data_IF_519584896204
#
_entry.id   IF_519584896204
#
_cell.length_a   1.000
_cell.length_b   1.000
_cell.length_c   1.000
_cell.angle_alpha   90.00
_cell.angle_beta   90.00
_cell.angle_gamma   90.00
#
_symmetry.space_group_name_H-M   'P 1'
#
loop_
_entity.id
_entity.type
_entity.pdbx_description
1 polymer ?
#
# COMPACT_ATOMS: atom_id res chain seq x y z
N UNK A 1 2.30 16.73 -71.85
CA UNK A 1 1.25 16.97 -70.95
C UNK A 1 2.49 16.52 -69.70
N UNK A 2 2.47 17.30 -68.65
CA UNK A 2 3.46 16.89 -67.63
C UNK A 2 2.44 16.15 -66.56
N UNK A 3 3.06 15.44 -65.92
CA UNK A 3 2.55 15.29 -64.21
C UNK A 3 3.97 14.53 -63.48
N UNK A 4 4.42 15.46 -62.78
CA UNK A 4 5.82 15.54 -61.38
C UNK A 4 4.85 15.51 -60.28
N UNK A 5 4.72 14.51 -59.96
CA UNK A 5 4.47 13.32 -58.23
C UNK A 5 5.74 13.55 -57.44
N UNK A 6 6.23 14.96 -56.33
CA UNK A 6 6.81 14.89 -55.56
C UNK A 6 5.92 14.12 -54.13
N UNK A 7 7.08 13.02 -53.60
CA UNK A 7 6.95 13.12 -52.80
C UNK A 7 7.90 13.57 -51.36
N UNK A 8 7.32 14.11 -50.42
CA UNK A 8 7.91 14.98 -49.33
C UNK A 8 7.69 13.75 -48.53
N UNK A 9 8.31 13.17 -47.46
CA UNK A 9 8.38 12.42 -46.84
C UNK A 9 9.13 13.30 -45.21
N UNK A 10 7.73 13.32 -44.43
CA UNK A 10 8.19 13.99 -43.30
C UNK A 10 9.62 13.80 -42.17
N UNK A 11 10.18 14.49 -42.06
CA UNK A 11 11.60 13.86 -41.23
C UNK A 11 11.07 14.17 -39.57
N UNK A 12 11.77 13.05 -39.19
CA UNK A 12 11.09 12.62 -37.55
C UNK A 12 12.07 13.59 -36.89
N UNK A 13 11.76 14.41 -36.26
CA UNK A 13 12.43 15.24 -35.37
C UNK A 13 12.22 14.43 -34.21
N UNK A 14 13.75 14.01 -33.47
CA UNK A 14 14.07 13.42 -32.09
C UNK A 14 13.39 13.50 -30.81
N UNK A 15 12.64 12.70 -30.48
CA UNK A 15 12.19 12.77 -29.17
C UNK A 15 13.09 13.09 -28.05
N UNK A 16 12.86 14.26 -27.35
CA UNK A 16 13.57 14.35 -25.61
C UNK A 16 13.43 13.02 -24.87
N UNK A 17 14.08 12.26 -24.89
CA UNK A 17 14.11 10.94 -24.08
C UNK A 17 14.82 11.86 -22.68
N UNK A 18 13.51 11.75 -22.08
CA UNK A 18 13.50 12.14 -20.37
C UNK A 18 14.10 10.88 -19.87
N UNK A 19 15.76 11.44 -19.25
CA UNK A 19 16.73 10.42 -19.09
C UNK A 19 16.19 9.92 -17.72
N UNK A 20 15.69 8.64 -17.62
CA UNK A 20 14.81 7.74 -16.43
C UNK A 20 16.15 8.32 -15.35
N UNK A 21 16.08 8.80 -14.30
CA UNK A 21 16.69 9.14 -13.32
C UNK A 21 16.69 7.94 -12.04
N UNK A 22 17.40 6.54 -12.79
CA UNK A 22 17.20 5.59 -11.46
C UNK A 22 18.03 5.83 -10.08
N UNK A 23 17.23 6.00 -8.91
CA UNK A 23 17.60 5.97 -8.20
C UNK A 23 18.87 5.03 -7.25
N UNK A 24 19.82 6.04 -6.82
CA UNK A 24 21.19 4.89 -6.56
C UNK A 24 20.33 4.21 -5.08
N UNK A 25 21.21 3.42 -4.76
CA UNK A 25 20.79 2.17 -3.85
C UNK A 25 20.87 2.81 -2.41
N UNK A 26 21.60 4.24 -2.36
CA UNK A 26 22.27 4.76 -0.91
C UNK A 26 20.86 5.47 -0.45
N UNK A 27 20.31 6.03 -1.73
CA UNK A 27 18.89 7.08 -1.26
C UNK A 27 17.82 6.00 -1.19
N UNK A 28 17.71 5.02 -1.37
CA UNK A 28 16.99 3.57 -0.99
C UNK A 28 16.87 3.34 0.47
N UNK A 29 18.64 3.52 0.80
CA UNK A 29 19.05 3.26 2.43
C UNK A 29 18.35 3.95 3.68
N UNK A 30 18.40 5.36 2.92
CA UNK A 30 18.00 6.57 3.88
C UNK A 30 16.72 6.48 3.83
N UNK A 31 15.89 6.26 2.98
CA UNK A 31 13.87 5.97 3.51
C UNK A 31 13.71 5.47 4.07
N UNK A 32 14.44 4.05 3.86
CA UNK A 32 13.92 2.64 5.01
C UNK A 32 14.48 3.21 6.26
N UNK A 33 15.31 4.15 6.47
CA UNK A 33 15.68 4.25 8.14
C UNK A 33 14.88 5.22 8.55
N UNK A 34 14.53 6.15 7.82
CA UNK A 34 13.29 7.05 8.08
C UNK A 34 12.41 6.64 8.32
N UNK A 35 11.52 5.70 7.57
CA UNK A 35 10.49 5.09 7.66
C UNK A 35 10.28 4.68 9.01
N UNK A 36 11.79 3.81 9.58
CA UNK A 36 11.68 3.15 10.21
C UNK A 36 11.73 3.70 12.26
N UNK A 37 12.64 4.70 11.76
CA UNK A 37 12.07 5.93 12.88
C UNK A 37 11.51 6.79 12.76
N UNK A 38 9.91 6.95 11.70
CA UNK A 38 8.81 7.36 11.84
C UNK A 38 8.21 6.62 12.89
N UNK A 39 8.42 5.60 12.38
CA UNK A 39 7.59 4.04 13.35
C UNK A 39 7.74 4.17 14.40
N UNK A 40 9.16 3.86 14.90
CA UNK A 40 9.13 3.92 16.25
C UNK A 40 9.24 5.28 16.85
N UNK A 41 8.89 6.24 16.43
CA UNK A 41 8.77 7.82 16.98
C UNK A 41 7.03 7.51 17.28
N UNK A 42 6.22 6.98 16.20
CA UNK A 42 4.73 6.95 15.97
C UNK A 42 4.01 6.20 17.09
N UNK A 43 4.96 4.76 16.99
CA UNK A 43 4.36 3.75 18.09
C UNK A 43 4.92 3.42 18.90
N UNK A 44 5.98 4.29 19.38
CA UNK A 44 6.80 3.84 21.18
C UNK A 44 5.91 3.69 21.84
N UNK A 45 4.88 4.18 22.67
CA UNK A 45 3.92 3.93 23.57
C UNK A 45 2.61 3.40 23.00
N UNK A 46 2.55 2.19 24.05
CA UNK A 46 1.36 1.24 23.95
C UNK A 46 0.08 2.26 24.01
N UNK A 47 -0.35 3.65 24.90
CA UNK A 47 -1.19 3.94 24.05
C UNK A 47 -1.52 4.82 23.10
N UNK A 48 -0.41 4.90 21.81
CA UNK A 48 -0.08 5.36 20.90
C UNK A 48 -0.52 4.72 19.74
N UNK A 49 0.14 3.17 20.35
CA UNK A 49 -0.06 2.19 19.02
C UNK A 49 -1.50 2.07 18.27
N UNK A 50 -2.46 2.94 18.53
CA UNK A 50 -3.96 3.15 17.81
C UNK A 50 -4.26 4.27 17.44
N UNK A 51 -3.34 5.25 17.65
CA UNK A 51 -3.13 6.86 17.06
C UNK A 51 -3.38 6.58 15.43
N UNK A 52 -4.20 6.96 14.95
CA UNK A 52 -3.97 7.72 12.95
C UNK A 52 -2.77 7.71 12.85
N UNK A 53 -1.61 8.12 13.72
CA UNK A 53 -0.33 8.71 13.39
C UNK A 53 0.81 7.29 13.14
N UNK A 54 0.65 6.41 14.31
CA UNK A 54 0.84 5.53 14.23
C UNK A 54 0.83 4.35 13.28
N UNK A 55 -0.71 4.03 12.94
CA UNK A 55 -1.67 3.66 11.84
C UNK A 55 -0.74 3.74 10.53
N UNK A 56 -0.67 4.89 10.07
CA UNK A 56 -0.46 5.74 9.30
C UNK A 56 1.27 4.86 8.88
N UNK A 57 1.98 5.54 10.04
CA UNK A 57 3.01 4.77 9.86
C UNK A 57 3.50 3.54 9.27
N UNK A 58 2.73 2.94 10.09
CA UNK A 58 2.84 1.15 9.70
C UNK A 58 1.94 0.88 8.77
N UNK A 59 1.29 1.91 7.95
CA UNK A 59 1.23 1.22 6.48
C UNK A 59 1.71 1.94 5.75
N UNK A 60 2.58 2.71 6.11
CA UNK A 60 3.68 3.50 4.67
C UNK A 60 4.71 2.69 5.10
N UNK A 61 5.10 1.92 6.14
CA UNK A 61 6.42 1.59 6.24
C UNK A 61 5.97 0.01 5.77
N UNK A 62 5.22 -0.66 5.53
CA UNK A 62 4.53 -1.80 5.45
C UNK A 62 4.58 -1.89 3.56
N UNK A 63 3.80 -0.81 3.63
CA UNK A 63 3.36 -0.33 1.62
C UNK A 63 4.92 -0.50 1.10
N UNK A 64 5.81 0.64 1.49
CA UNK A 64 7.42 -0.30 1.69
C UNK A 64 8.04 -1.11 1.35
N UNK A 65 8.19 -1.94 2.31
CA UNK A 65 8.76 -3.04 2.43
C UNK A 65 7.90 -4.44 1.26
N UNK A 66 6.78 -4.30 0.85
CA UNK A 66 5.97 -4.77 0.00
C UNK A 66 5.78 -4.33 -1.07
N UNK A 67 6.37 -3.14 -1.49
CA UNK A 67 5.97 -2.26 -2.89
C UNK A 67 4.63 -1.96 -3.07
N UNK A 68 3.66 -1.80 -2.25
CA UNK A 68 2.48 -1.23 -2.99
C UNK A 68 2.50 0.06 -2.76
N UNK A 69 1.58 0.56 -3.27
CA UNK A 69 1.35 2.05 -3.74
C UNK A 69 0.67 2.35 -2.39
N UNK A 70 1.61 3.23 -1.55
CA UNK A 70 0.80 4.21 -0.40
C UNK A 70 -0.26 4.47 0.16
N UNK A 71 -0.36 5.13 -1.26
CA UNK A 71 -1.71 6.17 -1.50
C UNK A 71 -3.01 4.65 -1.22
N UNK A 72 -2.89 3.79 -2.70
CA UNK A 72 -3.71 2.91 -2.44
C UNK A 72 -3.80 2.23 -0.69
N UNK A 73 -2.84 1.89 -0.18
CA UNK A 73 -3.23 1.41 1.30
C UNK A 73 -4.11 2.00 2.09
N UNK A 74 -3.46 3.63 1.78
CA UNK A 74 -4.48 4.37 2.93
C UNK A 74 -5.56 4.73 2.12
N UNK A 75 -5.84 4.66 0.94
CA UNK A 75 -7.34 4.86 1.11
C UNK A 75 -8.16 3.44 0.86
N UNK A 76 -7.74 2.70 0.89
CA UNK A 76 -8.69 1.38 1.37
C UNK A 76 -8.75 2.03 2.82
N UNK A 77 -7.59 1.61 3.74
CA UNK A 77 -7.62 1.78 5.73
C UNK A 77 -8.87 2.88 5.70
N UNK A 78 -8.96 3.96 5.06
CA UNK A 78 -9.60 4.96 5.38
C UNK A 78 -11.03 4.77 5.09
N UNK A 79 -11.26 3.83 3.92
CA UNK A 79 -12.73 3.63 3.48
C UNK A 79 -12.95 2.24 4.79
N UNK A 80 -11.95 1.02 5.15
CA UNK A 80 -12.84 0.54 6.16
C UNK A 80 -13.13 1.05 7.89
N UNK A 81 -11.94 1.53 7.95
CA UNK A 81 -11.72 1.84 8.98
C UNK A 81 -11.95 3.40 9.64
N UNK A 82 -11.84 4.64 8.61
CA UNK A 82 -11.60 5.66 8.96
C UNK A 82 -9.80 5.95 9.33
N UNK A 83 -8.75 4.85 9.46
CA UNK A 83 -7.66 4.72 10.36
C UNK A 83 -7.83 4.56 11.41
N UNK A 84 -8.73 3.97 11.81
CA UNK A 84 -9.08 3.03 13.64
C UNK A 84 -7.97 2.15 13.27
N UNK A 85 -7.41 1.95 14.52
CA UNK A 85 -6.57 0.68 15.01
C UNK A 85 -8.05 -0.03 16.03
N UNK A 86 -8.26 -1.33 16.54
CA UNK A 86 -9.34 -2.37 17.96
C UNK A 86 -10.40 -1.41 17.27
N UNK A 87 -11.17 -1.60 16.42
CA UNK A 87 -12.36 -1.29 16.22
C UNK A 87 -13.00 -2.33 15.38
N UNK A 88 -14.54 -2.80 15.65
CA UNK A 88 -15.09 -4.25 15.41
C UNK A 88 -15.94 -3.52 14.19
N UNK A 89 -16.20 -4.09 13.15
CA UNK A 89 -17.21 -3.87 11.85
C UNK A 89 -18.10 -5.18 11.64
N UNK A 90 -18.62 -4.84 10.51
CA UNK A 90 -19.55 -5.75 9.77
C UNK A 90 -20.28 -6.94 11.26
N UNK A 91 -20.90 -6.16 11.88
CA UNK A 91 -22.00 -6.85 13.03
C UNK A 91 -20.85 -7.35 13.95
N UNK A 92 -19.92 -6.90 14.50
CA UNK A 92 -18.86 -7.49 15.21
C UNK A 92 -17.71 -9.27 13.94
N UNK A 93 -17.93 -9.08 12.49
CA UNK A 93 -17.10 -10.16 12.07
C UNK A 93 -15.81 -9.62 11.60
N UNK A 94 -15.89 -8.45 11.62
CA UNK A 94 -14.60 -7.75 11.38
C UNK A 94 -13.73 -7.31 12.48
N UNK A 95 -12.49 -6.90 12.00
CA UNK A 95 -11.49 -6.66 13.14
C UNK A 95 -10.41 -5.33 12.51
N UNK A 96 -10.20 -4.37 13.10
CA UNK A 96 -8.82 -3.74 12.71
C UNK A 96 -8.62 -2.72 11.68
N UNK A 97 -7.88 -2.51 11.87
CA UNK A 97 -7.68 -0.90 10.07
C UNK A 97 -8.00 -1.28 9.03
N UNK A 98 -7.81 -2.74 8.76
CA UNK A 98 -8.69 -3.55 7.33
C UNK A 98 -9.56 -4.20 7.68
N UNK A 99 -10.53 -4.19 8.94
CA UNK A 99 -11.22 -4.81 8.86
C UNK A 99 -11.43 -6.29 8.20
N UNK A 100 -10.56 -6.96 8.44
CA UNK A 100 -10.58 -8.23 8.31
C UNK A 100 -11.39 -9.37 8.96
N UNK A 101 -11.92 -10.16 8.31
CA UNK A 101 -12.61 -11.64 9.09
C UNK A 101 -11.72 -12.71 9.55
N UNK A 102 -12.06 -12.73 10.43
CA UNK A 102 -10.88 -13.97 11.08
C UNK A 102 -10.67 -15.14 10.40
N UNK A 103 -11.73 -15.83 9.62
CA UNK A 103 -11.30 -16.85 8.63
C UNK A 103 -10.32 -16.29 7.76
N UNK A 104 -10.49 -15.16 7.22
CA UNK A 104 -9.34 -14.75 5.90
C UNK A 104 -8.44 -14.31 6.33
N UNK A 105 -8.09 -13.35 7.98
CA UNK A 105 -7.06 -13.37 8.38
C UNK A 105 -6.16 -15.27 8.65
N UNK A 106 -6.78 -15.73 9.20
CA UNK A 106 -6.20 -16.59 9.79
C UNK A 106 -5.86 -17.30 8.17
N UNK A 107 -6.48 -17.70 6.99
CA UNK A 107 -6.26 -17.89 5.96
C UNK A 107 -4.69 -17.38 5.22
N UNK A 108 -4.76 -16.12 5.65
CA UNK A 108 -3.81 -15.20 4.97
C UNK A 108 -2.42 -15.38 5.81
N UNK A 109 -2.58 -15.09 7.09
CA UNK A 109 -1.43 -15.59 8.12
C UNK A 109 -0.89 -17.06 7.62
N UNK A 110 -1.54 -18.14 7.43
CA UNK A 110 -1.01 -19.19 6.69
C UNK A 110 -0.06 -19.42 5.68
N UNK A 111 -0.85 -18.22 4.90
CA UNK A 111 0.34 -18.06 3.26
C UNK A 111 1.63 -17.61 3.75
N UNK A 112 0.99 -16.45 4.22
CA UNK A 112 2.30 -15.46 4.67
C UNK A 112 3.22 -16.30 5.52
N UNK A 113 3.12 -17.31 6.38
CA UNK A 113 4.45 -18.00 6.72
C UNK A 113 4.71 -17.74 8.11
N UNK A 114 3.89 -16.29 8.63
CA UNK A 114 4.12 -15.80 10.06
C UNK A 114 2.85 -16.32 11.34
N UNK A 115 3.84 -16.36 12.39
CA UNK A 115 2.62 -16.29 13.38
C UNK A 115 2.15 -14.58 14.14
N UNK A 116 1.30 -14.75 13.39
CA UNK A 116 0.40 -13.30 13.60
C UNK A 116 -0.77 -12.91 14.77
N UNK A 117 -0.75 -12.38 15.24
CA UNK A 117 -1.77 -11.95 16.35
C UNK A 117 -3.31 -11.23 15.46
N UNK A 118 -4.63 -12.00 15.51
CA UNK A 118 -5.47 -10.95 14.78
C UNK A 118 -5.91 -9.81 15.78
N UNK A 119 -5.73 -9.56 16.65
CA UNK A 119 -6.15 -8.06 17.43
C UNK A 119 -5.04 -7.63 18.13
N UNK A 120 -3.78 -7.91 17.46
CA UNK A 120 -2.48 -7.42 17.12
C UNK A 120 -2.27 -6.19 16.22
N UNK A 121 -2.78 -4.52 16.16
CA UNK A 121 -2.93 -3.73 15.09
C UNK A 121 -1.70 -3.69 13.87
N UNK A 122 -0.37 -4.19 14.49
CA UNK A 122 0.29 -3.84 13.68
C UNK A 122 0.22 -5.24 12.67
N UNK A 123 0.39 -6.37 12.99
CA UNK A 123 0.19 -7.74 12.73
C UNK A 123 -0.93 -7.87 11.33
N UNK A 124 -1.86 -7.30 11.80
CA UNK A 124 -3.31 -6.65 11.10
C UNK A 124 -2.66 -6.38 9.69
N UNK A 125 -1.82 -5.02 10.07
CA UNK A 125 -1.74 -3.97 9.11
C UNK A 125 -0.54 -4.63 8.19
N UNK A 126 0.21 -5.47 9.02
CA UNK A 126 1.29 -6.19 7.95
C UNK A 126 1.07 -6.90 7.34
N UNK A 127 -0.10 -7.70 7.49
CA UNK A 127 -0.82 -9.01 6.83
C UNK A 127 -1.59 -8.10 5.95
N UNK A 128 -2.55 -7.37 5.98
CA UNK A 128 -3.17 -6.86 4.84
C UNK A 128 -2.65 -6.22 4.01
N UNK A 129 -1.16 -5.11 3.90
CA UNK A 129 -0.48 -5.27 2.96
C UNK A 129 -0.08 -6.32 2.21
N UNK A 130 0.92 -7.40 2.94
CA UNK A 130 1.38 -8.03 2.22
C UNK A 130 -0.06 -8.53 1.08
N UNK A 131 -1.02 -9.09 1.39
CA UNK A 131 -2.34 -9.60 0.80
C UNK A 131 -2.68 -8.49 -0.31
N UNK A 132 -2.23 -7.43 -0.33
CA UNK A 132 -2.24 -6.37 -1.64
C UNK A 132 -1.10 -6.32 -2.30
N UNK A 133 0.32 -6.74 -1.85
CA UNK A 133 0.91 -6.95 -2.85
C UNK A 133 1.03 -9.00 -3.89
N UNK A 134 -0.03 -9.38 -3.21
CA UNK A 134 0.25 -10.71 -3.50
C UNK A 134 -1.33 -11.02 -4.32
N UNK A 135 -2.26 -9.82 -4.24
CA UNK A 135 -3.08 -9.93 -5.87
C UNK A 135 -4.88 -10.63 -4.63
N UNK A 136 -4.41 -10.28 -3.71
CA UNK A 136 -5.95 -10.57 -2.62
C UNK A 136 -6.79 -9.49 -2.34
N UNK A 137 -6.45 -8.61 -3.30
CA UNK A 137 -7.31 -7.11 -2.93
C UNK A 137 -8.75 -7.22 -3.18
N UNK A 138 -9.29 -8.39 -3.89
CA UNK A 138 -10.61 -8.51 -4.07
C UNK A 138 -11.11 -8.66 -2.93
N UNK A 139 -10.56 -9.25 -1.90
CA UNK A 139 -11.27 -9.55 -0.26
C UNK A 139 -11.87 -8.32 0.10
N UNK A 140 -11.48 -7.15 0.01
CA UNK A 140 -11.80 -5.71 0.48
C UNK A 140 -13.18 -5.02 -0.92
N UNK A 141 -14.17 -4.75 -0.16
CA UNK A 141 -15.25 -3.79 -1.03
C UNK A 141 -14.48 -2.79 -1.39
N UNK A 142 -13.98 -1.76 -0.24
CA UNK A 142 -13.34 -1.20 -0.51
C UNK A 142 -11.97 -0.47 -1.33
N UNK A 143 -11.29 -1.75 -1.92
CA UNK A 143 -9.88 -1.87 -2.84
C UNK A 143 -11.18 -1.24 -4.53
N UNK A 144 -12.31 -1.97 -4.67
CA UNK A 144 -13.07 -1.68 -5.50
C UNK A 144 -13.74 -0.30 -5.70
N UNK A 145 -14.29 0.20 -4.38
CA UNK A 145 -14.53 1.75 -4.53
C UNK A 145 -13.48 2.94 -4.86
N UNK A 146 -12.02 2.46 -4.62
CA UNK A 146 -10.81 3.23 -4.41
C UNK A 146 -9.95 3.08 -5.90
N UNK A 147 -9.84 2.24 -6.59
CA UNK A 147 -9.10 1.64 -7.57
C UNK A 147 -9.98 1.74 -8.40
N UNK A 148 -11.07 2.29 -8.67
CA UNK A 148 -12.02 2.76 -9.92
C UNK A 148 -12.26 3.81 -10.02
N UNK A 149 -11.60 4.64 -9.15
CA UNK A 149 -12.20 6.60 -9.27
C UNK A 149 -11.78 7.31 -10.31
#
# INVERSE_FOLDING_TARGET
>A
MLFSVGTTTPTLTHADIAAVVIPDKETKSQEVRALEEKKRKACADEAEKHSKECVTALIETYAHEFEVPKKLALDIAMCESSLRANVYGDNGRAFGTFQFHRPTFDEFAKKFGEELDYYDNEDSIKLAIWALANDKEHHWTCYRKVAMK
#
